data_IF_712082462299
#
_entry.id   IF_712082462299
#
_cell.length_a   1.000
_cell.length_b   1.000
_cell.length_c   1.000
_cell.angle_alpha   90.00
_cell.angle_beta   90.00
_cell.angle_gamma   90.00
#
_symmetry.space_group_name_H-M   'P 1'
#
loop_
_entity.id
_entity.type
_entity.pdbx_description
1 polymer ?
#
# COMPACT_ATOMS: atom_id res chain seq x y z
N UNK A 1 25.79 -14.95 -0.52
CA UNK A 1 26.24 -14.30 -1.34
C UNK A 1 26.88 -14.46 -3.09
N UNK A 2 26.03 -14.33 -3.79
CA UNK A 2 26.78 -14.51 -5.03
C UNK A 2 27.79 -13.37 -5.16
N UNK A 3 27.33 -12.18 -5.48
CA UNK A 3 27.97 -10.71 -5.34
C UNK A 3 27.82 -9.79 -4.39
N UNK A 4 29.19 -9.33 -3.96
CA UNK A 4 29.05 -8.36 -2.30
C UNK A 4 28.70 -7.28 -3.00
N UNK A 5 28.98 -7.33 -4.50
CA UNK A 5 28.62 -5.60 -4.80
C UNK A 5 28.41 -5.47 -6.61
N UNK A 6 27.39 -5.30 -6.37
CA UNK A 6 26.40 -5.77 -8.20
C UNK A 6 26.25 -4.12 -8.49
N UNK A 7 26.76 -3.64 -9.70
CA UNK A 7 26.20 -2.27 -10.06
C UNK A 7 24.71 -2.57 -10.68
N UNK A 8 23.75 -1.72 -10.50
CA UNK A 8 22.42 -2.12 -11.19
C UNK A 8 22.08 -0.41 -11.10
N UNK A 9 21.50 0.00 -12.10
CA UNK A 9 21.40 1.44 -12.19
C UNK A 9 21.77 2.43 -11.48
N UNK A 10 23.37 2.75 -11.61
CA UNK A 10 24.06 3.46 -10.79
C UNK A 10 24.39 3.13 -9.45
N UNK A 11 23.88 2.14 -8.52
CA UNK A 11 23.56 1.97 -7.30
C UNK A 11 24.26 0.64 -6.99
N UNK A 12 24.76 0.15 -5.88
CA UNK A 12 25.49 -0.60 -5.37
C UNK A 12 24.54 -1.81 -4.58
N UNK A 13 24.72 -3.08 -5.13
CA UNK A 13 23.72 -3.70 -4.49
C UNK A 13 24.77 -5.18 -3.96
N UNK A 14 24.29 -5.90 -2.72
CA UNK A 14 24.85 -7.39 -2.81
C UNK A 14 23.56 -8.27 -3.37
N UNK A 15 24.45 -9.32 -4.24
CA UNK A 15 23.34 -9.78 -5.01
C UNK A 15 23.50 -11.14 -4.36
N UNK A 16 22.30 -11.92 -4.00
CA UNK A 16 22.46 -13.02 -3.48
C UNK A 16 21.52 -14.24 -4.13
N UNK A 17 21.45 -15.51 -3.94
CA UNK A 17 20.77 -16.42 -4.54
C UNK A 17 19.95 -17.04 -3.55
N UNK A 18 19.87 -16.87 -2.43
CA UNK A 18 19.23 -17.15 -1.50
C UNK A 18 17.21 -16.41 -2.15
N UNK A 19 16.54 -17.42 -1.46
CA UNK A 19 14.84 -17.35 -2.17
C UNK A 19 14.36 -15.83 -1.37
N UNK A 20 14.58 -14.70 -2.66
CA UNK A 20 13.77 -13.59 -2.06
C UNK A 20 12.13 -13.58 -2.78
N UNK A 21 11.33 -13.69 -2.07
CA UNK A 21 9.98 -14.02 -2.20
C UNK A 21 8.86 -13.01 -1.84
N UNK A 22 7.93 -12.52 -2.49
CA UNK A 22 6.85 -11.00 -2.41
C UNK A 22 6.96 -11.21 -1.00
N UNK A 23 6.93 -10.36 -0.23
CA UNK A 23 7.37 -9.89 1.18
C UNK A 23 8.38 -10.18 1.98
N UNK A 24 9.30 -10.31 1.59
CA UNK A 24 10.46 -10.22 2.15
C UNK A 24 11.47 -8.82 1.48
N UNK A 25 10.50 -8.32 0.78
CA UNK A 25 11.13 -6.57 0.33
C UNK A 25 10.91 -5.65 1.87
N UNK A 26 12.26 -4.65 2.49
CA UNK A 26 12.26 -4.09 3.46
C UNK A 26 12.84 -4.92 4.70
N UNK A 27 12.46 -6.37 4.45
CA UNK A 27 13.27 -7.35 5.97
C UNK A 27 14.73 -7.30 5.88
N UNK A 28 15.59 -7.79 6.56
CA UNK A 28 16.90 -7.72 6.83
C UNK A 28 17.69 -9.12 6.38
N UNK A 29 18.96 -8.85 5.50
CA UNK A 29 19.87 -9.72 5.43
C UNK A 29 20.75 -9.45 6.41
N UNK A 30 21.14 -10.93 6.46
CA UNK A 30 22.42 -11.49 7.77
C UNK A 30 22.93 -11.70 7.33
N UNK A 31 24.57 -12.27 7.73
CA UNK A 31 25.38 -13.26 7.55
C UNK A 31 25.43 -14.25 8.72
N UNK A 32 26.06 -15.03 8.30
CA UNK A 32 26.27 -16.23 9.10
C UNK A 32 26.71 -16.36 10.85
N UNK A 33 26.90 -15.08 11.10
CA UNK A 33 26.83 -14.76 12.09
C UNK A 33 25.70 -13.49 12.94
N UNK A 34 25.48 -13.29 12.09
CA UNK A 34 24.05 -12.47 12.42
C UNK A 34 23.99 -11.02 12.66
N UNK A 35 25.17 -10.79 11.79
CA UNK A 35 25.29 -9.52 11.80
C UNK A 35 24.44 -8.77 10.14
N UNK A 36 24.02 -7.81 10.25
CA UNK A 36 23.07 -7.09 9.54
C UNK A 36 24.17 -6.50 8.56
N UNK A 37 23.77 -7.16 7.34
CA UNK A 37 24.74 -7.03 6.10
C UNK A 37 23.90 -6.18 4.90
N UNK A 38 22.78 -5.90 4.87
CA UNK A 38 21.60 -5.28 3.72
C UNK A 38 20.61 -5.27 4.26
N UNK A 39 19.42 -4.67 3.35
CA UNK A 39 18.22 -4.58 3.39
C UNK A 39 17.72 -4.92 2.25
N UNK A 40 16.69 -6.05 1.95
CA UNK A 40 16.33 -6.98 0.58
C UNK A 40 15.30 -5.62 0.10
N UNK A 41 16.05 -5.48 -1.30
CA UNK A 41 15.38 -4.18 -2.36
C UNK A 41 14.29 -5.15 -3.26
N UNK A 42 14.71 -5.87 -3.84
CA UNK A 42 13.85 -6.88 -5.03
C UNK A 42 14.51 -8.12 -5.75
N UNK A 43 13.48 -8.49 -6.24
CA UNK A 43 13.74 -9.55 -7.43
C UNK A 43 14.09 -8.69 -8.87
N UNK A 44 14.93 -9.15 -9.50
CA UNK A 44 14.68 -8.97 -10.87
C UNK A 44 13.93 -10.39 -11.60
N UNK A 45 12.61 -9.38 -12.21
CA UNK A 45 11.56 -10.90 -12.63
C UNK A 45 11.95 -11.23 -13.78
N UNK A 46 12.88 -11.53 -14.61
CA UNK A 46 13.39 -12.10 -15.19
C UNK A 46 14.22 -13.11 -15.00
N UNK A 47 14.99 -13.40 -13.91
CA UNK A 47 15.38 -13.67 -13.93
C UNK A 47 15.38 -15.30 -12.39
N UNK A 48 14.90 -16.28 -11.90
CA UNK A 48 15.26 -17.03 -11.27
C UNK A 48 16.30 -16.81 -10.40
N UNK A 49 16.03 -16.96 -9.29
CA UNK A 49 17.06 -16.95 -8.38
C UNK A 49 18.22 -15.90 -7.84
N UNK A 50 17.50 -14.88 -8.25
CA UNK A 50 18.64 -13.64 -8.05
C UNK A 50 17.86 -13.04 -7.17
N UNK A 51 18.53 -12.43 -5.87
CA UNK A 51 17.70 -11.19 -4.88
C UNK A 51 19.24 -10.50 -4.61
N UNK A 52 18.45 -9.27 -4.38
CA UNK A 52 19.30 -8.17 -4.17
C UNK A 52 18.79 -7.37 -2.91
N UNK A 53 19.89 -7.05 -2.38
CA UNK A 53 20.15 -6.08 -1.00
C UNK A 53 20.55 -4.61 -0.90
N UNK A 54 19.60 -3.40 -0.47
CA UNK A 54 20.71 -2.30 -0.55
C UNK A 54 21.79 -2.55 0.80
N UNK A 55 23.23 -2.92 0.78
CA UNK A 55 23.83 -2.91 1.93
C UNK A 55 24.11 -1.75 2.72
N UNK A 56 24.05 -2.45 4.06
CA UNK A 56 24.23 -1.91 5.44
C UNK A 56 24.86 -0.14 4.99
N UNK A 57 26.21 -0.08 4.68
CA UNK A 57 27.10 1.05 4.41
C UNK A 57 26.47 2.30 3.60
N UNK A 58 25.56 1.89 2.46
CA UNK A 58 24.61 2.60 2.29
C UNK A 58 23.41 3.24 2.95
N UNK A 59 22.63 2.43 3.94
CA UNK A 59 21.41 2.79 4.78
C UNK A 59 22.29 3.33 5.82
N UNK A 60 23.66 3.28 6.75
CA UNK A 60 24.65 4.47 7.72
C UNK A 60 24.16 5.39 7.11
N UNK A 61 24.58 5.70 6.03
CA UNK A 61 24.91 6.80 5.16
C UNK A 61 23.79 7.96 4.61
N UNK A 62 22.74 6.93 4.45
CA UNK A 62 21.72 7.59 4.46
C UNK A 62 20.96 7.88 6.18
N UNK A 63 21.11 7.49 6.73
CA UNK A 63 20.88 7.46 7.90
C UNK A 63 21.06 8.83 8.38
N UNK A 64 22.50 8.56 8.60
CA UNK A 64 23.32 10.03 8.60
C UNK A 64 22.97 11.27 8.36
N UNK A 65 22.73 11.23 7.24
CA UNK A 65 22.75 12.62 6.24
C UNK A 65 21.38 12.81 6.60
N UNK A 66 19.95 11.73 6.93
CA UNK A 66 18.84 12.25 7.23
C UNK A 66 18.68 13.32 9.11
N UNK A 67 19.64 12.76 9.58
CA UNK A 67 19.62 13.07 11.01
C UNK A 67 20.30 14.80 10.96
N UNK A 68 20.82 14.65 10.23
CA UNK A 68 21.64 16.41 10.05
C UNK A 68 20.31 17.41 9.12
N UNK A 69 19.46 16.84 8.84
CA UNK A 69 18.44 17.43 7.91
C UNK A 69 17.69 18.17 8.46
N UNK A 70 17.18 19.68 8.10
CA UNK A 70 16.34 20.46 8.43
C UNK A 70 14.71 19.84 8.42
N UNK A 71 14.02 19.00 9.04
CA UNK A 71 12.81 18.39 8.46
C UNK A 71 11.60 19.31 8.63
N UNK A 72 11.75 20.76 8.40
CA UNK A 72 11.28 21.65 7.94
C UNK A 72 10.92 22.20 6.92
N UNK A 73 11.79 21.41 6.03
CA UNK A 73 11.70 22.12 4.27
C UNK A 73 12.20 20.48 3.87
N UNK A 74 11.62 20.77 2.59
CA UNK A 74 11.14 19.61 1.87
C UNK A 74 12.81 19.40 1.52
N UNK A 75 13.19 18.16 1.11
CA UNK A 75 14.77 18.01 1.03
C UNK A 75 14.16 16.66 -0.54
N UNK A 76 14.96 16.94 -1.21
CA UNK A 76 15.47 15.69 -2.23
C UNK A 76 16.82 15.59 -2.69
N UNK A 77 16.71 14.35 -2.80
CA UNK A 77 18.15 13.58 -3.24
C UNK A 77 18.57 13.66 -4.33
N UNK A 78 19.66 13.94 -4.76
CA UNK A 78 20.24 14.21 -6.34
C UNK A 78 20.83 12.34 -6.70
N UNK A 79 20.34 11.89 -7.22
CA UNK A 79 20.31 10.62 -7.75
C UNK A 79 21.66 10.28 -8.40
N UNK A 80 22.67 11.23 -8.72
CA UNK A 80 23.98 10.87 -8.69
C UNK A 80 24.94 11.05 -8.11
N UNK A 81 25.02 11.43 -6.67
CA UNK A 81 25.95 11.82 -5.90
C UNK A 81 25.58 12.24 -4.27
N UNK A 82 24.05 11.56 -4.56
CA UNK A 82 23.27 11.18 -3.25
C UNK A 82 23.24 12.36 -1.83
N UNK A 83 23.84 13.70 -2.87
CA UNK A 83 23.87 14.55 -1.46
C UNK A 83 22.32 15.07 -1.90
N UNK A 84 21.60 15.84 -0.21
CA UNK A 84 20.06 16.28 -0.19
C UNK A 84 20.30 17.45 -0.53
N UNK A 85 19.07 18.43 -1.24
CA UNK A 85 19.17 19.57 -1.77
C UNK A 85 17.84 20.20 -0.83
N UNK A 86 17.73 21.13 -0.80
CA UNK A 86 16.51 22.28 0.21
C UNK A 86 16.07 23.01 -1.02
N UNK A 87 17.22 23.54 -1.71
CA UNK A 87 16.79 24.79 -2.13
C UNK A 87 16.00 24.29 -4.24
N UNK A 88 15.79 25.16 -4.61
CA UNK A 88 14.78 24.61 -6.02
C UNK A 88 16.36 24.85 -6.82
N UNK A 89 16.46 24.09 -7.37
CA UNK A 89 17.83 24.33 -8.59
C UNK A 89 18.01 23.60 -9.88
N UNK A 90 18.45 23.82 -10.67
CA UNK A 90 18.39 22.83 -12.46
C UNK A 90 19.30 22.09 -11.94
N UNK A 91 20.76 21.93 -11.64
CA UNK A 91 21.45 21.35 -10.99
C UNK A 91 22.02 20.95 -9.84
N UNK A 92 22.48 20.05 -9.31
CA UNK A 92 22.91 19.43 -8.30
C UNK A 92 24.04 20.61 -7.86
N UNK A 93 24.30 21.28 -6.45
CA UNK A 93 25.33 22.30 -6.24
C UNK A 93 26.68 21.53 -5.52
N UNK A 94 26.33 20.02 -5.58
CA UNK A 94 27.71 19.20 -4.93
C UNK A 94 28.28 18.49 -6.28
N UNK A 95 27.04 17.82 -7.68
CA UNK A 95 28.18 17.27 -8.14
C UNK A 95 27.86 17.87 -9.39
N UNK A 96 26.68 19.35 -9.95
CA UNK A 96 26.62 19.59 -11.19
C UNK A 96 25.87 18.77 -11.51
N UNK A 97 25.45 17.38 -11.60
CA UNK A 97 24.35 16.80 -12.66
C UNK A 97 22.86 17.95 -12.55
N UNK A 98 22.26 17.43 -13.67
CA UNK A 98 21.15 18.08 -13.99
C UNK A 98 19.93 16.86 -13.39
N UNK A 99 18.97 17.68 -12.11
CA UNK A 99 17.90 17.12 -11.92
C UNK A 99 17.19 17.62 -12.45
N UNK A 100 16.09 16.45 -12.27
CA UNK A 100 14.13 16.78 -13.01
C UNK A 100 14.12 17.71 -13.06
N UNK A 101 13.58 18.66 -13.74
CA UNK A 101 12.70 19.38 -13.53
C UNK A 101 11.52 19.18 -12.28
N UNK A 102 11.19 17.94 -12.22
CA UNK A 102 9.28 17.75 -11.37
C UNK A 102 9.96 17.35 -9.93
N UNK A 103 11.58 17.16 -9.65
CA UNK A 103 11.89 16.80 -8.24
C UNK A 103 11.42 17.66 -7.16
N UNK A 104 11.24 18.88 -7.76
CA UNK A 104 11.01 20.17 -6.23
C UNK A 104 9.67 19.95 -6.39
N UNK A 105 8.78 19.85 -7.56
CA UNK A 105 7.54 20.14 -7.22
C UNK A 105 6.69 19.09 -6.59
N UNK A 106 6.32 19.37 -5.67
CA UNK A 106 4.98 18.67 -4.93
C UNK A 106 3.82 18.15 -6.01
N UNK A 107 3.78 17.00 -5.86
CA UNK A 107 2.63 16.60 -6.75
C UNK A 107 1.44 16.86 -5.72
N UNK A 108 0.75 17.59 -6.10
CA UNK A 108 -0.58 18.21 -5.87
C UNK A 108 -1.32 16.64 -6.04
N UNK A 109 -2.36 16.40 -4.62
CA UNK A 109 -3.66 15.57 -5.03
C UNK A 109 -4.29 16.20 -6.13
N UNK A 110 -4.65 14.66 -7.20
CA UNK A 110 -5.01 15.08 -8.53
C UNK A 110 -6.92 14.92 -7.85
N UNK A 111 -7.83 15.47 -7.81
CA UNK A 111 -9.15 15.79 -7.59
C UNK A 111 -10.20 14.99 -7.20
N UNK A 112 -9.75 13.72 -8.21
CA UNK A 112 -10.23 12.18 -7.66
C UNK A 112 -9.39 11.98 -6.03
N UNK A 113 -8.29 12.24 -5.66
CA UNK A 113 -7.37 11.69 -4.48
C UNK A 113 -7.77 12.59 -3.52
N UNK A 114 -8.42 14.08 -3.84
CA UNK A 114 -8.72 15.08 -3.06
C UNK A 114 -10.19 14.67 -2.72
N UNK A 115 -11.05 13.80 -3.24
CA UNK A 115 -12.42 13.38 -3.23
C UNK A 115 -12.04 12.11 -1.70
N UNK A 116 -11.45 11.09 -2.65
CA UNK A 116 -10.98 9.94 -1.77
C UNK A 116 -10.25 10.59 -0.06
N UNK A 117 -9.73 11.15 -0.19
CA UNK A 117 -9.32 11.59 1.11
C UNK A 117 -10.15 12.27 1.74
N UNK A 118 -10.93 12.96 1.06
CA UNK A 118 -11.93 13.97 2.17
C UNK A 118 -13.15 12.59 2.51
N UNK A 119 -13.76 12.06 1.69
CA UNK A 119 -14.08 10.60 2.42
C UNK A 119 -13.67 10.03 3.56
N UNK A 120 -12.52 9.38 3.43
CA UNK A 120 -11.39 9.12 4.24
C UNK A 120 -11.80 9.47 5.99
N UNK A 121 -11.38 11.10 5.54
CA UNK A 121 -11.18 12.07 6.52
C UNK A 121 -12.90 11.81 7.69
N UNK A 122 -13.83 12.05 6.61
CA UNK A 122 -15.25 11.88 7.41
C UNK A 122 -15.43 10.48 7.89
N UNK A 123 -14.49 9.50 7.88
CA UNK A 123 -14.83 8.64 8.91
C UNK A 123 -13.68 8.24 9.91
N UNK A 124 -12.91 10.04 10.05
CA UNK A 124 -12.45 9.84 11.53
C UNK A 124 -10.90 9.17 11.52
N UNK A 125 -10.32 9.02 10.02
CA UNK A 125 -8.97 8.43 9.81
C UNK A 125 -8.39 9.62 8.99
N UNK A 126 -6.73 9.65 9.55
CA UNK A 126 -6.03 10.44 8.37
C UNK A 126 -5.58 9.82 7.34
N UNK A 127 -6.01 10.53 6.32
CA UNK A 127 -5.87 9.80 4.59
C UNK A 127 -4.29 10.02 4.33
N UNK A 128 -3.50 10.56 5.14
CA UNK A 128 -1.74 11.08 4.50
C UNK A 128 -1.53 9.36 5.48
N UNK A 129 -2.17 8.84 6.42
CA UNK A 129 -1.43 7.72 6.41
C UNK A 129 -2.15 6.21 6.38
N UNK A 130 -3.07 6.16 5.56
CA UNK A 130 -3.45 5.58 4.09
C UNK A 130 -2.73 5.60 3.06
N UNK A 131 -2.55 6.41 2.80
CA UNK A 131 -1.63 6.18 1.69
C UNK A 131 -1.09 5.10 0.93
N UNK A 132 -1.00 4.35 0.06
CA UNK A 132 -0.57 3.06 -0.32
C UNK A 132 -0.23 3.26 -2.32
N UNK A 133 1.33 3.89 -2.04
CA UNK A 133 0.74 4.32 -3.60
C UNK A 133 0.69 5.54 -4.36
N UNK A 134 0.42 5.85 -5.29
CA UNK A 134 -0.12 6.78 -6.52
C UNK A 134 -1.58 6.73 -6.32
N UNK A 135 -2.90 6.85 -6.17
CA UNK A 135 -4.31 7.13 -5.83
C UNK A 135 -4.74 5.74 -5.47
N UNK A 136 -4.03 5.38 -4.31
CA UNK A 136 -4.60 4.10 -3.38
C UNK A 136 -4.40 4.27 -2.18
N UNK A 137 -5.64 3.77 -1.30
CA UNK A 137 -5.42 4.27 0.37
C UNK A 137 -6.00 2.40 0.93
N UNK A 138 -5.09 2.49 2.24
CA UNK A 138 -5.32 1.39 2.93
C UNK A 138 -5.40 1.61 4.40
N UNK A 139 -6.63 1.33 5.36
CA UNK A 139 -6.71 1.55 6.45
C UNK A 139 -7.80 0.62 7.07
N UNK A 140 -7.79 0.78 8.19
CA UNK A 140 -8.99 0.09 9.05
C UNK A 140 -10.13 0.64 9.58
N UNK A 141 -11.08 0.26 9.42
CA UNK A 141 -12.50 0.27 10.34
C UNK A 141 -12.46 -0.68 11.15
N UNK A 142 -12.91 -0.59 12.45
CA UNK A 142 -12.83 -1.83 13.73
C UNK A 142 -11.62 -2.79 12.95
N UNK A 143 -12.33 -3.80 12.95
CA UNK A 143 -11.63 -5.46 12.48
C UNK A 143 -11.40 -5.17 11.39
N UNK A 144 -12.55 -4.76 10.28
CA UNK A 144 -11.92 -4.73 8.91
C UNK A 144 -10.56 -3.47 8.37
N UNK A 145 -10.02 -4.24 7.27
CA UNK A 145 -9.04 -3.42 6.53
C UNK A 145 -10.12 -3.05 5.16
N UNK A 146 -9.92 -1.66 4.99
CA UNK A 146 -10.74 -1.38 3.58
C UNK A 146 -9.16 -0.68 2.76
N UNK A 147 -9.27 -1.20 1.94
CA UNK A 147 -8.54 -0.97 0.53
C UNK A 147 -9.40 -0.42 -0.59
N UNK A 148 -9.27 0.92 -1.21
CA UNK A 148 -9.41 1.90 -2.39
C UNK A 148 -7.94 2.33 -3.10
N UNK A 149 -8.64 1.91 -4.40
CA UNK A 149 -7.98 1.96 -5.85
C UNK A 149 -8.50 2.24 -7.13
N UNK A 150 -8.03 2.58 -7.83
CA UNK A 150 -8.59 3.45 -8.80
C UNK A 150 -7.90 1.59 -10.13
N UNK A 151 -9.00 1.30 -10.97
CA UNK A 151 -8.40 0.13 -12.07
C UNK A 151 -9.11 0.69 -13.12
N UNK A 152 -7.62 0.08 -14.25
CA UNK A 152 -8.27 0.32 -15.19
C UNK A 152 -8.75 2.00 -15.93
N UNK A 153 -8.10 3.24 -14.68
CA UNK A 153 -7.67 4.31 -15.16
C UNK A 153 -9.68 5.08 -15.17
N UNK A 154 -10.55 3.88 -15.17
CA UNK A 154 -12.41 4.14 -15.44
C UNK A 154 -12.97 4.27 -13.77
N UNK A 155 -12.55 3.36 -13.35
CA UNK A 155 -13.17 2.91 -11.99
C UNK A 155 -12.69 2.71 -10.78
N UNK A 156 -13.21 3.37 -9.95
CA UNK A 156 -13.06 3.42 -8.17
C UNK A 156 -13.16 2.12 -7.89
N UNK A 157 -12.36 1.64 -6.73
CA UNK A 157 -13.04 0.31 -6.40
C UNK A 157 -13.05 0.99 -4.73
N UNK A 158 -13.61 0.66 -3.94
CA UNK A 158 -13.38 -0.03 -3.01
C UNK A 158 -14.01 -1.13 -1.81
N UNK A 159 -12.80 -1.77 -1.59
CA UNK A 159 -12.94 -3.31 -0.78
C UNK A 159 -12.70 -3.71 0.56
N UNK A 160 -12.90 -4.29 1.15
CA UNK A 160 -13.13 -4.99 2.15
C UNK A 160 -12.66 -6.70 2.09
N UNK A 161 -11.27 -7.31 2.76
CA UNK A 161 -11.58 -8.81 2.68
C UNK A 161 -12.00 -9.08 4.07
N UNK A 162 -13.60 -9.16 4.45
CA UNK A 162 -14.08 -9.65 5.75
C UNK A 162 -13.67 -11.01 5.98
N UNK A 163 -13.87 -12.17 5.77
CA UNK A 163 -13.88 -13.52 6.59
C UNK A 163 -13.55 -14.44 5.68
N UNK A 164 -12.92 -15.62 6.06
CA UNK A 164 -12.12 -16.91 5.66
C UNK A 164 -13.76 -17.64 5.68
N UNK A 165 -14.24 -17.97 4.49
CA UNK A 165 -15.43 -19.36 4.64
C UNK A 165 -15.32 -20.33 5.35
N UNK A 166 -15.93 -20.81 5.87
CA UNK A 166 -15.72 -22.01 7.08
C UNK A 166 -15.40 -23.39 6.25
N UNK A 167 -14.66 -24.20 6.73
CA UNK A 167 -14.36 -25.41 6.62
C UNK A 167 -15.54 -26.48 6.08
N UNK A 168 -16.57 -26.45 7.03
CA UNK A 168 -17.92 -27.17 6.60
C UNK A 168 -18.92 -26.52 6.89
N UNK A 169 -19.94 -26.85 6.24
CA UNK A 169 -21.47 -26.69 6.42
C UNK A 169 -21.30 -25.04 5.49
N UNK A 170 -20.47 -25.34 4.46
CA UNK A 170 -21.11 -23.66 3.18
C UNK A 170 -22.36 -23.82 3.12
N UNK A 171 -23.46 -24.42 2.57
CA UNK A 171 -24.58 -24.01 1.56
C UNK A 171 -25.27 -22.51 2.73
N UNK A 172 -25.17 -22.67 3.83
CA UNK A 172 -26.06 -21.52 4.70
C UNK A 172 -25.30 -19.87 4.69
N UNK A 173 -23.86 -20.20 4.50
CA UNK A 173 -23.06 -18.57 4.04
C UNK A 173 -22.98 -18.20 2.54
N UNK A 174 -23.32 -19.31 1.68
CA UNK A 174 -23.16 -19.36 0.40
C UNK A 174 -24.79 -18.84 0.02
N UNK A 175 -25.41 -19.48 0.76
CA UNK A 175 -27.18 -18.72 0.56
C UNK A 175 -26.98 -17.21 0.94
N UNK A 176 -26.62 -17.01 2.22
CA UNK A 176 -27.00 -15.69 2.43
C UNK A 176 -25.64 -14.84 1.15
N UNK A 177 -24.33 -14.76 0.68
CA UNK A 177 -23.84 -14.46 0.05
C UNK A 177 -24.56 -14.01 -1.06
N UNK A 178 -25.58 -15.23 -1.69
CA UNK A 178 -26.33 -14.77 -3.00
C UNK A 178 -27.55 -13.70 -3.13
N UNK A 179 -28.25 -14.35 -1.62
CA UNK A 179 -29.85 -13.64 -1.46
C UNK A 179 -29.66 -12.58 -0.91
N UNK A 180 -28.78 -12.44 -0.36
CA UNK A 180 -29.07 -10.79 1.04
C UNK A 180 -28.84 -9.68 0.08
N UNK A 181 -29.55 -8.84 -0.27
CA UNK A 181 -29.66 -7.60 -0.97
C UNK A 181 -28.75 -6.48 0.06
N UNK A 182 -27.79 -6.23 -0.69
CA UNK A 182 -26.99 -5.18 -0.19
C UNK A 182 -26.38 -4.06 -0.93
N UNK A 183 -27.39 -3.92 -2.03
CA UNK A 183 -26.96 -2.83 -3.23
C UNK A 183 -26.69 -1.48 -2.07
N UNK A 184 -25.70 -0.35 -2.32
CA UNK A 184 -25.14 -0.46 -3.74
C UNK A 184 -23.40 -1.58 -3.83
N UNK A 185 -23.59 -2.32 -2.53
CA UNK A 185 -22.42 -3.00 -2.63
C UNK A 185 -22.56 -4.62 -3.17
N UNK A 186 -21.64 -5.20 -2.63
CA UNK A 186 -21.42 -6.92 -3.84
C UNK A 186 -20.80 -7.55 -2.86
N UNK A 187 -21.10 -8.69 -2.26
CA UNK A 187 -20.32 -10.02 -2.15
C UNK A 187 -18.92 -10.60 -2.90
N UNK A 188 -18.30 -10.73 -2.70
CA UNK A 188 -17.26 -11.37 -4.26
C UNK A 188 -16.44 -12.38 -3.31
N UNK A 189 -16.03 -13.57 -3.78
CA UNK A 189 -15.26 -14.16 -3.88
C UNK A 189 -13.59 -14.53 -4.45
N UNK A 190 -12.51 -14.66 -3.40
CA UNK A 190 -11.52 -15.33 -4.25
C UNK A 190 -11.19 -16.30 -3.06
N UNK A 191 -11.08 -17.40 -4.12
CA UNK A 191 -10.68 -18.63 -3.51
C UNK A 191 -12.08 -18.57 -2.19
N UNK A 192 -10.96 -18.98 -0.44
CA UNK A 192 -12.34 -19.21 0.35
C UNK A 192 -12.25 -17.50 0.87
N UNK A 193 -11.94 -16.41 0.70
CA UNK A 193 -11.96 -15.52 0.68
C UNK A 193 -13.41 -14.38 0.75
N UNK A 194 -14.36 -14.21 1.13
CA UNK A 194 -15.30 -12.98 1.63
C UNK A 194 -14.74 -11.94 1.12
N UNK A 195 -15.23 -11.04 0.07
CA UNK A 195 -14.89 -9.70 0.07
C UNK A 195 -16.33 -8.77 -0.05
N UNK A 196 -16.43 -7.38 0.48
CA UNK A 196 -17.41 -6.91 0.38
C UNK A 196 -17.09 -5.85 -0.37
N UNK A 197 -17.35 -5.15 -1.83
CA UNK A 197 -16.97 -4.23 -2.52
C UNK A 197 -17.93 -3.29 -2.92
N UNK A 198 -17.49 -2.20 -2.97
CA UNK A 198 -18.60 -0.65 -3.99
C UNK A 198 -17.72 -0.16 -4.99
N UNK A 199 -18.17 -0.37 -6.39
CA UNK A 199 -16.99 0.06 -7.59
C UNK A 199 -18.28 1.15 -8.38
N UNK A 200 -17.60 2.13 -8.62
CA UNK A 200 -17.74 3.18 -9.00
C UNK A 200 -17.25 3.72 -10.61
N UNK A 201 -17.74 4.28 -11.20
CA UNK A 201 -17.17 4.77 -12.58
C UNK A 201 -16.43 6.51 -12.28
N UNK A 202 -15.34 6.26 -12.34
CA UNK A 202 -15.05 8.10 -11.76
C UNK A 202 -15.66 8.93 -12.51
N UNK A 203 -16.27 9.07 -13.76
CA UNK A 203 -17.01 10.32 -14.23
C UNK A 203 -18.28 10.47 -13.14
N UNK A 204 -18.88 9.42 -12.21
CA UNK A 204 -19.93 9.71 -11.05
C UNK A 204 -19.30 10.54 -9.86
N UNK A 205 -18.12 10.01 -9.77
CA UNK A 205 -17.43 11.32 -8.74
C UNK A 205 -17.60 12.47 -8.87
N UNK A 206 -17.45 12.98 -9.99
CA UNK A 206 -17.52 14.45 -11.10
C UNK A 206 -18.82 14.66 -11.61
N UNK A 207 -19.84 14.54 -11.19
CA UNK A 207 -21.42 14.04 -11.32
C UNK A 207 -22.32 14.83 -9.95
N UNK A 208 -23.36 14.73 -10.44
CA UNK A 208 -24.42 15.24 -9.40
C UNK A 208 -24.51 14.12 -8.40
N UNK A 209 -23.94 12.80 -8.92
CA UNK A 209 -23.63 11.34 -7.69
C UNK A 209 -22.86 11.82 -6.95
N UNK A 210 -22.33 12.73 -6.88
CA UNK A 210 -20.77 13.00 -5.55
C UNK A 210 -20.94 12.47 -4.69
N UNK A 211 -22.34 13.11 -3.74
CA UNK A 211 -22.47 12.93 -2.92
C UNK A 211 -22.90 11.53 -2.33
N UNK A 212 -23.35 11.01 -2.86
CA UNK A 212 -24.31 9.71 -2.80
C UNK A 212 -22.74 8.60 -2.81
N UNK A 213 -21.99 8.67 -3.74
CA UNK A 213 -20.73 8.43 -3.89
C UNK A 213 -19.59 8.15 -2.46
N UNK A 214 -19.71 9.49 -1.75
CA UNK A 214 -18.85 9.62 -1.21
C UNK A 214 -19.38 8.85 0.51
N UNK A 215 -20.92 8.94 0.26
CA UNK A 215 -21.48 8.42 1.40
C UNK A 215 -21.67 6.90 1.34
N UNK A 216 -21.50 6.19 0.28
CA UNK A 216 -20.77 5.16 -0.14
C UNK A 216 -20.18 4.03 0.40
N UNK A 217 -19.15 5.35 -0.09
CA UNK A 217 -17.45 5.01 0.13
C UNK A 217 -17.66 4.71 1.57
N UNK A 218 -18.25 5.92 2.41
CA UNK A 218 -18.00 5.92 4.22
C UNK A 218 -19.27 4.89 4.70
N UNK A 219 -19.35 4.10 4.65
CA UNK A 219 -20.73 3.44 4.58
C UNK A 219 -20.27 2.25 4.40
N UNK A 220 -19.28 1.15 3.77
CA UNK A 220 -18.85 0.55 3.27
C UNK A 220 -18.05 0.14 4.27
N UNK A 221 -17.10 1.04 4.70
CA UNK A 221 -16.50 0.67 6.17
C UNK A 221 -16.91 0.16 6.93
N UNK A 222 -18.05 0.90 7.77
CA UNK A 222 -18.62 0.99 8.72
C UNK A 222 -19.54 -0.74 8.62
N UNK A 223 -20.12 -0.78 7.31
CA UNK A 223 -20.67 -2.15 7.23
C UNK A 223 -20.02 -3.36 7.07
N UNK A 224 -18.40 -3.28 6.35
CA UNK A 224 -17.72 -3.99 7.14
C UNK A 224 -16.88 -5.11 8.17
N UNK A 225 -17.18 -3.83 8.74
CA UNK A 225 -16.89 -4.12 9.99
C UNK A 225 -18.26 -4.98 10.97
N UNK A 226 -19.19 -4.12 10.77
CA UNK A 226 -20.86 -5.08 10.88
C UNK A 226 -20.61 -6.33 10.71
N UNK A 227 -20.36 -6.48 9.53
CA UNK A 227 -20.74 -7.80 8.86
C UNK A 227 -19.48 -8.93 9.21
N UNK A 228 -18.33 -8.63 9.50
CA UNK A 228 -17.08 -9.75 9.77
C UNK A 228 -18.11 -9.99 10.64
N UNK A 229 -17.86 -9.52 12.15
CA UNK A 229 -18.47 -9.98 13.08
C UNK A 229 -20.20 -10.72 13.00
N UNK A 230 -20.62 -10.52 12.21
CA UNK A 230 -22.07 -11.27 11.65
C UNK A 230 -21.60 -12.75 11.03
N UNK A 231 -20.83 -12.80 10.20
CA UNK A 231 -20.48 -13.96 9.51
C UNK A 231 -19.90 -14.81 10.39
N UNK A 232 -18.58 -14.24 10.94
CA UNK A 232 -18.31 -15.24 12.32
C UNK A 232 -19.26 -15.78 13.04
N UNK A 233 -20.50 -14.81 14.05
CA UNK A 233 -21.03 -15.73 14.97
C UNK A 233 -21.94 -16.40 14.45
N UNK A 234 -22.52 -15.93 13.38
CA UNK A 234 -23.59 -16.61 12.62
C UNK A 234 -23.42 -18.01 11.77
N UNK A 235 -22.31 -17.71 11.09
CA UNK A 235 -21.73 -18.98 9.96
C UNK A 235 -20.30 -19.32 10.27
N UNK A 236 -19.58 -18.93 11.53
CA UNK A 236 -18.87 -19.51 11.71
C UNK A 236 -17.45 -19.89 10.49
N UNK A 237 -17.61 -18.26 10.05
CA UNK A 237 -16.68 -17.63 9.17
C UNK A 237 -15.18 -17.43 10.55
N UNK A 238 -13.96 -17.68 9.53
CA UNK A 238 -12.94 -16.90 10.47
C UNK A 238 -12.68 -16.08 9.38
N UNK A 239 -12.14 -15.18 10.52
CA UNK A 239 -11.72 -14.18 10.41
C UNK A 239 -10.43 -13.70 9.37
N UNK A 240 -10.42 -12.88 8.53
CA UNK A 240 -9.22 -12.71 7.63
C UNK A 240 -8.01 -12.39 8.06
N UNK A 241 -7.20 -12.72 7.68
CA UNK A 241 -5.70 -12.57 7.73
C UNK A 241 -5.17 -11.04 7.65
N UNK A 242 -6.19 -10.67 6.72
CA UNK A 242 -5.68 -9.22 7.31
C UNK A 242 -6.53 -7.96 7.64
N UNK A 243 -7.26 -8.88 8.62
CA UNK A 243 -7.88 -8.01 10.06
C UNK A 243 -6.84 -7.66 11.07
N UNK A 244 -7.48 -6.47 11.55
CA UNK A 244 -7.22 -6.06 12.52
C UNK A 244 -6.86 -6.56 14.02
N UNK A 245 -6.22 -7.49 14.24
CA UNK A 245 -5.65 -8.52 15.60
C UNK A 245 -6.18 -7.59 16.77
N UNK A 246 -6.46 -6.67 16.77
CA UNK A 246 -6.00 -5.72 18.11
C UNK A 246 -7.65 -5.18 18.03
N UNK A 247 -8.39 -5.13 17.11
CA UNK A 247 -10.20 -4.56 17.70
C UNK A 247 -11.07 -5.93 17.37
N UNK A 248 -10.51 -6.89 17.44
CA UNK A 248 -11.22 -8.24 17.27
C UNK A 248 -11.23 -8.83 19.06
#
# INVERSE_FOLDING_TARGET
VSSPRQLINNSYYIQTDAAVNPGNSGGPMFNERGELIAITASKITDADNMGFGIPVDTLKKVLENIESLDRSVFNVQCNSCDEFISEEDEYCPCCGDKLPEEIFKERGLTDLAVFCEEAIEAMGINPVLARVGYEGWKFYKGSSEIRMFVYDRSYLFATSPLNILPKKNLEPVLTYLLQTEIAPYRFGLDGNQIYLSYRVHISDIFSDYSENVKTNLTHLAFKADDLDNYLVDTFGCEFSEYANKNAI
#
